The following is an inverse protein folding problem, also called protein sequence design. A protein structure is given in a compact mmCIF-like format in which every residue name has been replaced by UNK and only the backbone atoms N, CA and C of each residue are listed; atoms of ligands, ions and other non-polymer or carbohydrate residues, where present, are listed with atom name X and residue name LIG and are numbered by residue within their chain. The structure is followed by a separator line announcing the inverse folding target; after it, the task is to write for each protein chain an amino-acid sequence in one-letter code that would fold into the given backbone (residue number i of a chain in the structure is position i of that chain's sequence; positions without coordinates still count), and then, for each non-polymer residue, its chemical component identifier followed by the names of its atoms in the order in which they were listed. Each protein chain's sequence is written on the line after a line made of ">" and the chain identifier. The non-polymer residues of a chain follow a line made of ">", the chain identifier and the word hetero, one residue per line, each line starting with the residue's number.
data_IF_641710971061
#
_entry.id   IF_641710971061
#
_cell.length_a   1.000
_cell.length_b   1.000
_cell.length_c   1.000
_cell.angle_alpha   90.00
_cell.angle_beta   90.00
_cell.angle_gamma   90.00
#
_symmetry.space_group_name_H-M   'P 1'
#
loop_
_entity.id
_entity.type
_entity.pdbx_description
1 polymer ?
#
# COMPACT_ATOMS: atom_id res chain seq x y z
N UNK A 1 -22.89 -8.09 -2.90
CA UNK A 1 -22.04 -8.93 -4.35
C UNK A 1 -23.36 -8.81 -4.79
N UNK A 2 -24.67 -9.00 -4.92
CA UNK A 2 -25.43 -9.35 -5.93
C UNK A 2 -26.19 -8.38 -6.08
N UNK A 3 -26.27 -7.50 -5.65
CA UNK A 3 -26.84 -5.48 -6.22
C UNK A 3 -25.38 -5.29 -6.96
N UNK A 4 -24.74 -5.06 -6.76
CA UNK A 4 -23.22 -4.89 -7.24
C UNK A 4 -23.06 -5.26 -8.79
N UNK A 5 -23.16 -7.10 -8.45
CA UNK A 5 -23.03 -7.58 -9.81
C UNK A 5 -24.38 -7.10 -10.82
N UNK A 6 -25.37 -6.82 -10.78
CA UNK A 6 -26.73 -6.68 -11.13
C UNK A 6 -27.12 -5.04 -11.58
N UNK A 7 -25.71 -4.12 -10.67
CA UNK A 7 -25.63 -2.65 -11.58
C UNK A 7 -24.56 -2.35 -12.16
N UNK A 8 -23.79 -3.43 -12.39
CA UNK A 8 -22.66 -2.77 -13.52
C UNK A 8 -22.83 -4.60 -14.52
N UNK A 9 -23.83 -4.95 -14.86
CA UNK A 9 -23.97 -5.99 -16.22
C UNK A 9 -22.21 -7.01 -15.91
N UNK A 10 -21.71 -7.03 -14.83
CA UNK A 10 -20.62 -7.90 -15.23
C UNK A 10 -20.66 -9.18 -15.41
N UNK A 11 -20.73 -9.92 -16.33
CA UNK A 11 -20.76 -11.62 -16.48
C UNK A 11 -19.68 -11.84 -15.69
N UNK A 12 -19.74 -11.98 -14.32
CA UNK A 12 -18.39 -12.89 -13.29
C UNK A 12 -18.85 -14.24 -13.93
N UNK A 13 -18.53 -14.68 -15.16
CA UNK A 13 -17.81 -15.89 -15.52
C UNK A 13 -16.41 -16.51 -14.71
N UNK A 14 -16.51 -17.43 -14.14
CA UNK A 14 -16.08 -18.11 -12.50
C UNK A 14 -14.93 -18.45 -12.79
N UNK A 15 -13.53 -17.11 -13.37
CA UNK A 15 -12.19 -17.02 -13.24
C UNK A 15 -12.06 -16.34 -11.74
N UNK A 16 -10.94 -16.92 -11.42
CA UNK A 16 -9.92 -16.33 -10.03
C UNK A 16 -9.70 -14.59 -10.55
N UNK A 17 -9.22 -14.42 -12.08
CA UNK A 17 -8.96 -12.74 -11.98
C UNK A 17 -10.39 -12.30 -12.31
N UNK A 18 -11.36 -12.80 -12.59
CA UNK A 18 -12.33 -11.63 -12.74
C UNK A 18 -13.10 -12.05 -11.46
N UNK A 19 -12.62 -12.85 -10.33
CA UNK A 19 -13.26 -12.39 -8.76
C UNK A 19 -12.44 -11.23 -8.11
N UNK A 20 -11.16 -11.44 -8.53
CA UNK A 20 -10.20 -10.65 -7.81
C UNK A 20 -10.63 -8.98 -9.01
N UNK A 21 -11.28 -9.21 -9.91
CA UNK A 21 -10.75 -7.71 -10.63
C UNK A 21 -12.21 -6.89 -9.74
N UNK A 22 -13.36 -8.29 -9.72
CA UNK A 22 -14.72 -7.22 -8.93
C UNK A 22 -14.45 -7.17 -7.90
N UNK A 23 -13.55 -8.00 -6.93
CA UNK A 23 -13.02 -7.26 -5.56
C UNK A 23 -12.74 -6.27 -5.44
N UNK A 24 -11.45 -5.63 -6.24
CA UNK A 24 -10.74 -4.36 -6.70
C UNK A 24 -11.58 -3.19 -7.24
N UNK A 25 -12.75 -3.89 -7.82
CA UNK A 25 -14.15 -2.42 -8.04
C UNK A 25 -14.55 -2.32 -6.90
N UNK A 26 -14.98 -3.04 -6.41
CA UNK A 26 -15.74 -3.01 -4.98
C UNK A 26 -15.11 -2.17 -4.15
N UNK A 27 -13.82 -2.32 -3.59
CA UNK A 27 -13.16 -1.93 -2.75
C UNK A 27 -13.03 -0.45 -3.45
N UNK A 28 -11.99 -0.10 -4.32
CA UNK A 28 -12.43 1.60 -5.24
C UNK A 28 -13.69 1.92 -4.83
N UNK A 29 -14.92 1.67 -5.04
CA UNK A 29 -15.81 1.99 -5.07
C UNK A 29 -16.33 2.50 -3.12
N UNK A 30 -16.01 1.41 -2.41
CA UNK A 30 -15.74 1.59 -0.86
C UNK A 30 -14.58 3.26 -0.91
N UNK A 31 -13.77 3.39 -0.85
CA UNK A 31 -12.53 4.58 -1.51
C UNK A 31 -13.58 5.49 -1.50
N UNK A 32 -14.25 5.74 -2.27
CA UNK A 32 -14.90 6.93 -3.23
C UNK A 32 -16.06 7.13 -2.20
N UNK A 33 -16.72 6.26 -1.61
CA UNK A 33 -17.91 6.33 -0.64
C UNK A 33 -17.11 6.86 0.47
N UNK A 34 -16.20 6.52 0.50
CA UNK A 34 -15.09 7.47 2.04
C UNK A 34 -14.77 8.30 1.83
N UNK A 35 -14.19 8.76 0.94
CA UNK A 35 -14.30 10.50 0.44
C UNK A 35 -15.09 11.46 0.15
N UNK A 36 -16.12 10.71 -0.54
CA UNK A 36 -17.12 11.03 -0.48
C UNK A 36 -18.19 11.62 0.52
N UNK A 37 -17.87 11.12 1.62
CA UNK A 37 -18.42 11.44 3.27
C UNK A 37 -17.22 12.03 3.89
N UNK A 38 -16.30 12.19 3.36
CA UNK A 38 -15.08 13.42 4.27
C UNK A 38 -15.60 14.84 3.13
N UNK A 39 -16.42 15.36 2.59
CA UNK A 39 -16.63 16.53 2.31
C UNK A 39 -16.13 16.53 0.65
N UNK A 40 -15.53 15.27 0.10
CA UNK A 40 -14.74 15.54 -1.25
C UNK A 40 -15.70 15.43 -2.11
N UNK A 41 -15.56 15.90 -3.27
CA UNK A 41 -16.27 16.38 -4.87
C UNK A 41 -16.01 15.39 -5.63
N UNK A 42 -16.47 14.21 -6.80
CA UNK A 42 -15.80 13.18 -7.03
C UNK A 42 -15.62 13.47 -8.63
N UNK A 43 -15.15 13.82 -9.29
CA UNK A 43 -15.24 13.74 -10.98
C UNK A 43 -14.48 12.56 -11.64
N UNK A 44 -15.55 12.15 -12.63
CA UNK A 44 -15.05 10.78 -13.36
C UNK A 44 -14.68 11.45 -14.57
N UNK A 45 -13.12 10.95 -14.38
CA UNK A 45 -12.44 11.42 -15.81
C UNK A 45 -11.88 10.31 -16.69
N UNK A 46 -11.49 10.84 -17.93
CA UNK A 46 -11.04 9.94 -19.21
C UNK A 46 -12.31 8.93 -19.04
N UNK A 47 -13.26 9.19 -19.48
CA UNK A 47 -14.46 8.29 -19.62
C UNK A 47 -13.95 7.64 -21.14
N UNK A 48 -14.69 6.52 -21.67
CA UNK A 48 -15.02 6.53 -23.02
C UNK A 48 -16.39 6.16 -23.34
N UNK A 49 -17.41 6.56 -24.31
CA UNK A 49 -18.62 6.66 -24.31
C UNK A 49 -19.30 6.80 -24.08
N UNK A 50 -19.06 7.58 -22.30
CA UNK A 50 -19.83 7.86 -21.20
C UNK A 50 -19.43 6.59 -20.21
N UNK A 51 -18.86 5.94 -20.29
CA UNK A 51 -18.27 4.58 -19.63
C UNK A 51 -17.35 4.73 -18.87
N UNK A 52 -17.03 4.55 -17.33
CA UNK A 52 -15.94 4.17 -16.79
C UNK A 52 -15.15 2.88 -16.96
N UNK A 53 -13.72 2.98 -17.11
CA UNK A 53 -12.72 1.88 -17.49
C UNK A 53 -12.00 1.29 -16.43
N UNK A 54 -12.65 0.88 -15.65
CA UNK A 54 -11.74 0.22 -14.64
C UNK A 54 -10.14 -0.49 -15.31
N UNK A 55 -9.22 0.01 -14.61
CA UNK A 55 -7.86 -0.68 -14.92
C UNK A 55 -7.23 -1.53 -13.83
N UNK A 56 -7.80 -3.12 -14.61
CA UNK A 56 -7.55 -4.29 -13.08
C UNK A 56 -6.36 -5.08 -13.08
N UNK A 57 -5.17 -4.85 -14.36
CA UNK A 57 -4.24 -5.71 -14.61
C UNK A 57 -3.25 -4.20 -14.73
N UNK A 58 -1.45 -4.76 -13.81
CA UNK A 58 -0.82 -3.91 -14.05
C UNK A 58 0.09 -3.74 -15.66
N UNK A 59 -0.33 -4.85 -16.44
CA UNK A 59 0.11 -4.73 -18.02
C UNK A 59 -0.28 -3.26 -19.00
N UNK A 60 -1.96 -3.26 -18.42
CA UNK A 60 -2.46 -1.66 -19.16
C UNK A 60 -1.80 -0.46 -19.02
N UNK A 61 -1.88 0.65 -19.97
CA UNK A 61 -1.51 1.80 -20.08
C UNK A 61 -2.35 2.56 -19.63
N UNK A 62 -1.81 3.14 -18.21
CA UNK A 62 -3.21 3.93 -17.30
C UNK A 62 -3.53 5.52 -17.78
N UNK A 63 -3.48 5.86 -19.51
CA UNK A 63 -3.63 6.97 -20.11
C UNK A 63 -4.74 6.41 -20.57
N UNK A 64 -5.45 5.05 -21.21
CA UNK A 64 -6.45 4.85 -21.87
C UNK A 64 -7.42 4.35 -20.62
N UNK A 65 -7.15 4.35 -19.33
CA UNK A 65 -8.33 4.20 -18.15
C UNK A 65 -8.73 5.12 -17.60
N UNK A 66 -10.18 4.75 -16.70
CA UNK A 66 -10.88 5.96 -16.23
C UNK A 66 -10.12 6.24 -14.71
N UNK A 67 -10.48 7.51 -14.31
CA UNK A 67 -9.77 7.31 -12.92
C UNK A 67 -10.46 8.67 -12.08
N UNK A 68 -10.40 8.83 -11.04
CA UNK A 68 -11.18 9.69 -10.60
C UNK A 68 -10.65 11.36 -9.38
N UNK A 69 -11.32 12.13 -9.92
CA UNK A 69 -10.44 13.32 -9.36
C UNK A 69 -11.58 13.76 -7.94
N UNK A 70 -10.69 14.05 -7.34
CA UNK A 70 -11.44 14.61 -5.91
C UNK A 70 -10.98 16.07 -5.84
N UNK A 71 -12.00 16.96 -5.30
CA UNK A 71 -11.62 18.00 -5.04
C UNK A 71 -12.07 18.25 -3.49
N UNK A 72 -11.41 18.68 -2.77
CA UNK A 72 -11.61 19.07 -1.44
C UNK A 72 -11.22 20.53 -0.87
N UNK A 73 -11.73 20.63 0.45
CA UNK A 73 -10.78 22.09 0.86
C UNK A 73 -8.79 21.73 0.81
N UNK A 74 -8.86 20.75 1.12
CA UNK A 74 -7.12 20.60 1.22
C UNK A 74 -6.68 20.57 -0.30
N UNK A 75 -7.04 20.62 -1.45
CA UNK A 75 -6.59 20.81 -2.47
C UNK A 75 -7.34 19.64 -3.00
N UNK A 76 -6.86 19.18 -4.83
CA UNK A 76 -7.04 18.10 -5.57
C UNK A 76 -5.97 16.87 -5.59
N UNK A 77 -7.25 15.90 -5.96
CA UNK A 77 -6.03 14.05 -5.74
C UNK A 77 -6.75 13.69 -6.81
N UNK A 78 -5.58 12.57 -7.33
CA UNK A 78 -6.51 11.81 -8.29
C UNK A 78 -6.37 10.14 -7.75
N UNK A 79 -7.71 9.31 -8.12
CA UNK A 79 -7.73 8.14 -7.86
C UNK A 79 -7.60 7.33 -8.84
N UNK A 80 -6.71 6.12 -9.24
CA UNK A 80 -6.12 5.60 -9.98
C UNK A 80 -5.91 3.84 -9.76
N UNK A 81 -5.67 3.20 -10.39
CA UNK A 81 -5.86 1.73 -10.16
C UNK A 81 -4.32 1.34 -10.91
N UNK A 82 -3.59 0.59 -10.48
CA UNK A 82 -2.63 -0.69 -11.00
C UNK A 82 -2.20 0.71 -11.73
N UNK A 83 -1.28 2.05 -11.09
CA UNK A 83 -0.25 2.19 -11.43
C UNK A 83 0.88 1.79 -11.08
N UNK A 84 1.90 1.94 -11.23
CA UNK A 84 3.27 1.18 -10.41
C UNK A 84 3.77 2.82 -9.64
N UNK A 85 4.32 2.17 -8.48
CA UNK A 85 5.24 3.58 -8.16
C UNK A 85 6.45 2.77 -7.86
N UNK A 86 8.17 4.10 -8.03
CA UNK A 86 9.07 3.98 -8.02
C UNK A 86 9.60 3.96 -6.64
N UNK A 87 9.87 3.08 -6.18
CA UNK A 87 10.90 2.89 -5.23
C UNK A 87 11.68 4.17 -5.00
N UNK A 88 11.82 4.59 -3.65
CA UNK A 88 12.51 5.71 -2.93
C UNK A 88 14.11 4.81 -2.74
N UNK A 89 14.09 3.70 -2.43
CA UNK A 89 15.13 3.25 -2.23
C UNK A 89 15.85 3.05 -3.88
N UNK A 90 15.12 2.92 -5.02
CA UNK A 90 16.13 2.34 -5.79
C UNK A 90 15.11 2.87 -7.10
N UNK A 91 15.30 3.50 -8.30
CA UNK A 91 13.94 3.72 -9.03
C UNK A 91 13.77 3.04 -10.09
N UNK A 92 14.79 1.72 -10.01
CA UNK A 92 14.42 0.38 -11.15
C UNK A 92 13.87 -0.30 -10.41
N UNK A 93 13.12 -0.58 -8.90
CA UNK A 93 12.74 -0.89 -8.47
C UNK A 93 10.98 -0.59 -8.25
N UNK A 94 9.80 -1.07 -8.97
CA UNK A 94 8.16 -0.51 -9.04
C UNK A 94 7.58 -1.95 -8.12
N UNK A 95 6.72 -1.01 -7.52
CA UNK A 95 5.00 -1.63 -6.78
C UNK A 95 4.41 -0.99 -7.34
N UNK A 96 3.33 -2.22 -7.30
CA UNK A 96 2.06 -1.74 -8.06
C UNK A 96 1.15 -2.03 -7.32
N UNK A 97 0.77 -1.10 -6.50
CA UNK A 97 -0.40 -0.87 -5.43
C UNK A 97 -2.29 -0.99 -6.74
N UNK A 98 -2.77 -1.80 -6.32
CA UNK A 98 -4.23 -1.73 -6.73
C UNK A 98 -5.06 -0.88 -6.67
N UNK A 99 -4.66 0.52 -5.89
CA UNK A 99 -5.63 1.47 -5.92
C UNK A 99 -4.42 2.34 -5.43
N UNK A 100 -4.05 3.32 -5.64
CA UNK A 100 -3.14 4.70 -5.72
C UNK A 100 -4.19 6.15 -5.44
N UNK A 101 -3.81 6.88 -4.70
CA UNK A 101 -4.74 8.27 -4.38
C UNK A 101 -3.15 9.11 -4.14
N UNK A 102 -2.87 10.02 -5.49
CA UNK A 102 -1.83 11.03 -6.08
C UNK A 102 -2.31 12.55 -5.78
N UNK A 103 -1.54 12.98 -5.59
CA UNK A 103 -1.54 14.44 -5.49
C UNK A 103 -1.93 14.54 -7.37
N UNK A 104 -2.79 15.75 -7.79
CA UNK A 104 -3.25 15.79 -8.87
C UNK A 104 -2.74 16.55 -10.08
N UNK A 105 -2.68 16.30 -11.16
CA UNK A 105 -1.49 16.24 -12.32
C UNK A 105 0.09 15.42 -12.18
N UNK A 106 0.07 14.64 -11.44
CA UNK A 106 1.30 13.60 -10.92
C UNK A 106 1.56 13.05 -12.51
N UNK A 107 2.41 13.25 -13.32
CA UNK A 107 3.29 12.69 -13.84
C UNK A 107 3.19 11.12 -13.76
N UNK A 108 2.72 10.52 -14.65
CA UNK A 108 2.82 9.40 -15.21
C UNK A 108 4.19 8.86 -16.16
N UNK A 109 5.23 8.62 -16.01
CA UNK A 109 6.14 8.22 -16.62
C UNK A 109 5.74 7.21 -17.63
N UNK A 110 6.01 7.52 -19.08
CA UNK A 110 5.46 6.50 -19.79
C UNK A 110 6.57 5.90 -20.81
N UNK A 111 6.49 4.65 -21.39
CA UNK A 111 7.42 4.60 -22.59
C UNK A 111 7.17 5.37 -23.76
N UNK A 112 8.33 6.02 -24.40
CA UNK A 112 8.39 7.18 -25.49
C UNK A 112 8.44 5.94 -26.32
N UNK A 113 8.29 6.67 -27.51
CA UNK A 113 8.64 5.92 -28.99
C UNK A 113 9.90 5.91 -29.33
N UNK A 114 10.84 6.45 -28.57
CA UNK A 114 12.46 6.08 -28.93
C UNK A 114 12.53 4.71 -28.02
N UNK A 115 12.35 4.12 -26.55
CA UNK A 115 11.90 3.12 -25.97
C UNK A 115 11.61 1.79 -26.50
N UNK A 116 10.51 2.29 -27.43
CA UNK A 116 9.99 0.92 -28.12
C UNK A 116 10.65 0.47 -29.58
N UNK A 117 11.08 1.92 -29.85
CA UNK A 117 12.04 1.73 -31.42
C UNK A 117 13.27 1.22 -30.33
N UNK A 118 13.98 1.36 -29.47
CA UNK A 118 15.17 0.44 -29.00
C UNK A 118 14.65 -0.55 -28.33
N UNK A 119 13.75 -1.32 -27.79
CA UNK A 119 13.15 -2.55 -27.59
C UNK A 119 13.17 -2.39 -25.86
N UNK A 120 13.37 -1.55 -25.50
CA UNK A 120 12.96 -0.99 -23.94
C UNK A 120 11.65 -0.97 -23.68
N UNK A 121 11.08 -1.73 -22.68
CA UNK A 121 9.92 -1.89 -22.02
C UNK A 121 9.70 -0.97 -21.24
N UNK A 122 9.63 0.05 -20.62
CA UNK A 122 9.34 1.35 -19.76
C UNK A 122 8.14 0.98 -19.43
N UNK A 123 8.05 1.26 -18.14
CA UNK A 123 6.77 0.40 -17.35
C UNK A 123 6.21 2.26 -17.32
N UNK A 124 4.91 2.37 -17.23
CA UNK A 124 4.20 3.04 -16.63
C UNK A 124 4.30 3.73 -15.31
N UNK A 125 4.80 4.17 -14.39
CA UNK A 125 4.95 4.65 -13.14
C UNK A 125 4.61 5.77 -12.55
N UNK A 126 4.73 6.53 -11.43
CA UNK A 126 4.96 7.08 -10.60
C UNK A 126 5.81 7.25 -9.55
N UNK A 127 6.57 8.84 -9.36
CA UNK A 127 7.53 8.79 -8.22
C UNK A 127 6.59 8.72 -7.16
N UNK A 128 7.13 8.20 -5.67
CA UNK A 128 6.77 7.79 -4.67
C UNK A 128 6.72 9.33 -3.87
N UNK A 129 7.13 10.30 -4.26
CA UNK A 129 6.79 11.26 -3.49
C UNK A 129 5.53 12.15 -4.13
N UNK A 130 4.61 11.77 -4.84
CA UNK A 130 3.45 11.91 -5.25
C UNK A 130 2.61 10.97 -5.14
N UNK A 131 2.72 9.96 -3.96
CA UNK A 131 1.80 9.34 -3.28
C UNK A 131 0.91 9.64 -2.41
N UNK A 132 -0.30 9.71 -2.48
CA UNK A 132 -0.81 10.45 -1.03
C UNK A 132 -0.96 8.96 -0.27
N UNK A 133 -2.30 8.47 -0.82
CA UNK A 133 -1.92 6.89 -0.06
C UNK A 133 -1.68 5.60 -0.92
N UNK A 134 -1.09 4.55 -0.74
CA UNK A 134 -1.48 3.21 -1.69
C UNK A 134 -2.64 2.18 -0.69
N UNK A 135 -3.30 1.47 -1.44
CA UNK A 135 -3.83 0.27 -1.10
C UNK A 135 -3.97 -0.74 -1.90
N UNK A 136 -4.06 -1.80 -1.25
CA UNK A 136 -3.87 -3.39 -1.75
C UNK A 136 -5.41 -4.21 -1.55
N UNK A 137 -5.84 -4.51 -2.30
CA UNK A 137 -6.80 -5.57 -2.31
C UNK A 137 -6.84 -7.05 -2.34
N UNK A 138 -7.01 -7.77 -1.66
CA UNK A 138 -7.04 -8.75 -1.59
C UNK A 138 -8.11 -10.52 -1.23
N UNK A 139 -8.48 -10.73 -2.65
CA UNK A 139 -9.93 -12.00 -2.44
C UNK A 139 -9.62 -12.83 -2.09
N UNK A 140 -8.89 -13.09 -0.86
CA UNK A 140 -9.18 -14.41 0.57
C UNK A 140 -9.02 -14.14 1.78
N UNK A 141 -8.71 -15.27 2.40
CA UNK A 141 -8.48 -14.75 3.85
C UNK A 141 -7.38 -14.15 4.45
N UNK A 142 -7.36 -13.88 5.04
CA UNK A 142 -6.21 -12.92 5.49
C UNK A 142 -4.90 -14.19 6.28
N UNK A 143 -4.19 -13.88 6.20
CA UNK A 143 -2.86 -14.79 6.84
C UNK A 143 -1.61 -13.75 7.09
N UNK A 144 -0.55 -14.55 7.94
CA UNK A 144 0.61 -13.30 8.71
C UNK A 144 1.01 -12.44 7.57
N UNK A 145 1.47 -13.48 6.76
CA UNK A 145 2.81 -13.12 5.45
C UNK A 145 2.11 -11.84 4.51
N UNK A 146 0.84 -12.04 4.41
CA UNK A 146 0.12 -10.93 3.46
C UNK A 146 0.29 -9.71 3.95
N UNK A 147 -0.05 -9.85 5.72
CA UNK A 147 0.31 -8.39 6.32
C UNK A 147 1.39 -7.71 6.44
N UNK A 148 2.43 -8.90 6.71
CA UNK A 148 4.18 -8.13 6.59
C UNK A 148 4.62 -8.10 5.50
N UNK A 149 4.04 -8.60 4.46
CA UNK A 149 4.17 -7.94 2.93
C UNK A 149 3.76 -6.76 2.42
N UNK A 150 2.39 -6.18 2.77
CA UNK A 150 1.77 -5.44 3.13
C UNK A 150 2.82 -4.07 3.89
N UNK A 151 3.30 -4.19 4.68
CA UNK A 151 4.00 -3.05 5.77
C UNK A 151 5.60 -2.98 5.01
N UNK A 152 5.90 -4.07 4.40
CA UNK A 152 7.26 -4.47 3.63
C UNK A 152 7.14 -3.59 2.00
N UNK A 153 6.29 -3.57 1.44
CA UNK A 153 5.68 -2.97 0.32
C UNK A 153 5.67 -1.39 0.89
N UNK A 154 5.06 -0.71 1.63
CA UNK A 154 5.31 0.30 2.32
C UNK A 154 6.35 0.95 2.53
N UNK A 155 6.94 0.29 3.36
CA UNK A 155 8.53 0.54 3.84
C UNK A 155 9.41 0.94 2.68
N UNK A 156 9.33 -0.03 1.48
CA UNK A 156 10.51 -0.04 0.36
C UNK A 156 9.83 0.80 -0.49
N UNK A 157 8.40 1.20 -0.72
CA UNK A 157 7.91 2.14 -2.12
C UNK A 157 7.88 3.60 -1.02
N UNK A 158 7.81 3.93 -0.15
CA UNK A 158 8.13 5.04 -0.05
C UNK A 158 8.46 5.48 1.52
N UNK A 159 9.84 7.12 1.40
CA UNK A 159 10.18 7.39 2.76
C UNK A 159 9.84 8.28 3.20
N UNK A 160 8.67 8.08 3.57
CA UNK A 160 7.92 9.32 4.29
C UNK A 160 7.12 7.97 5.12
N UNK A 161 7.43 6.81 4.53
CA UNK A 161 6.96 5.67 5.63
C UNK A 161 8.25 4.77 6.02
N UNK A 162 8.20 4.16 7.35
CA UNK A 162 7.08 4.52 8.77
C UNK A 162 7.18 5.12 9.46
N UNK A 163 8.83 6.41 9.15
CA UNK A 163 9.14 7.00 10.65
C UNK A 163 8.91 8.50 10.13
N UNK A 164 8.02 8.99 9.40
CA UNK A 164 7.27 10.39 9.20
C UNK A 164 8.82 11.08 9.59
N UNK A 165 9.81 11.46 8.59
CA UNK A 165 10.76 12.04 8.87
C UNK A 165 11.23 12.92 7.39
N UNK A 166 10.10 12.33 6.57
CA UNK A 166 9.99 13.25 5.42
C UNK A 166 8.41 12.86 5.21
N UNK A 167 8.37 13.91 4.60
CA UNK A 167 6.94 14.65 4.31
C UNK A 167 5.89 13.80 3.47
N UNK A 168 5.14 13.15 4.16
CA UNK A 168 4.10 13.33 3.36
C UNK A 168 2.99 13.69 2.46
N UNK A 169 3.16 14.02 1.43
CA UNK A 169 2.29 14.52 0.55
C UNK A 169 0.98 14.42 1.12
N UNK A 170 0.46 13.73 1.84
CA UNK A 170 -1.11 13.33 2.19
C UNK A 170 -1.48 15.13 2.75
N UNK A 171 -2.28 15.61 3.41
CA UNK A 171 -3.32 16.46 4.05
C UNK A 171 -3.67 16.10 4.92
N UNK A 172 -4.19 16.56 6.09
CA UNK A 172 -4.58 15.94 7.51
C UNK A 172 -6.27 15.55 6.73
N UNK A 173 -6.52 13.89 7.18
CA UNK A 173 -7.61 13.24 6.75
C UNK A 173 -7.92 12.45 5.75
N UNK A 174 -7.12 12.39 5.13
CA UNK A 174 -6.57 11.54 3.94
C UNK A 174 -7.27 10.07 4.74
N UNK A 175 -7.79 8.43 4.04
CA UNK A 175 -7.08 7.33 4.79
C UNK A 175 -6.20 6.96 4.53
N UNK A 176 -5.66 6.68 5.49
CA UNK A 176 -4.15 6.11 5.59
C UNK A 176 -3.84 4.71 4.41
N UNK A 177 -3.04 4.32 3.99
CA UNK A 177 -2.82 3.24 3.46
C UNK A 177 -3.63 1.63 3.96
N UNK A 178 -4.25 1.00 3.29
CA UNK A 178 -5.12 0.08 3.78
C UNK A 178 -5.01 -0.88 2.81
N UNK A 179 -4.78 -2.01 3.95
CA UNK A 179 -5.02 -3.40 2.99
C UNK A 179 -6.48 -3.98 3.15
N UNK A 180 -6.97 -4.08 2.20
CA UNK A 180 -8.40 -4.80 1.77
C UNK A 180 -8.56 -5.83 1.53
N UNK A 181 -9.38 -6.70 2.29
CA UNK A 181 -9.13 -8.61 2.65
C UNK A 181 -10.34 -8.90 2.31
N UNK A 182 -10.81 -9.76 1.31
CA UNK A 182 -12.19 -9.83 1.51
C UNK A 182 -12.72 -11.27 2.69
N UNK A 183 -11.69 -11.90 2.50
CA UNK A 183 -12.03 -13.27 3.48
C UNK A 183 -12.40 -12.49 4.80
N UNK A 184 -12.67 -13.66 5.72
CA UNK A 184 -13.05 -13.36 7.43
C UNK A 184 -11.72 -13.94 8.22
N UNK A 185 -11.37 -12.83 9.43
CA UNK A 185 -10.64 -12.87 10.32
C UNK A 185 -10.70 -13.63 11.60
N UNK A 186 -9.79 -14.88 12.07
CA UNK A 186 -9.67 -15.50 12.69
C UNK A 186 -9.05 -14.52 13.89
N UNK A 187 -9.48 -14.93 15.29
CA UNK A 187 -8.93 -14.11 17.04
C UNK A 187 -7.19 -14.40 16.56
N UNK A 188 -6.39 -15.03 15.90
CA UNK A 188 -5.09 -14.46 15.81
C UNK A 188 -4.53 -13.21 14.46
N UNK A 189 -5.59 -13.17 14.14
CA UNK A 189 -5.50 -12.41 13.12
C UNK A 189 -6.06 -11.13 12.93
N UNK A 190 -6.96 -11.04 14.19
CA UNK A 190 -7.18 -9.58 14.82
C UNK A 190 -6.38 -9.03 16.22
N UNK A 191 -5.64 -10.51 16.62
CA UNK A 191 -4.55 -9.13 17.12
C UNK A 191 -3.42 -9.32 16.71
N UNK A 192 -2.96 -9.86 15.55
CA UNK A 192 -2.42 -9.06 14.55
C UNK A 192 -2.78 -7.66 13.81
N UNK A 193 -3.57 -8.06 13.20
CA UNK A 193 -4.57 -6.64 13.09
C UNK A 193 -4.25 -5.35 13.94
N UNK A 194 -4.63 -5.52 15.26
CA UNK A 194 -4.81 -4.67 16.18
C UNK A 194 -2.87 -4.64 16.22
N UNK A 195 -1.97 -4.81 16.54
CA UNK A 195 -1.14 -4.57 16.73
C UNK A 195 0.07 -3.94 16.04
N UNK A 196 -0.39 -4.13 14.32
CA UNK A 196 0.04 -3.33 13.24
C UNK A 196 -0.65 -2.40 13.10
N UNK A 197 -2.16 -2.18 13.11
CA UNK A 197 -2.42 -0.64 12.98
C UNK A 197 -2.09 0.11 14.38
N UNK A 198 -1.31 -0.68 15.53
CA UNK A 198 -0.38 0.27 16.71
C UNK A 198 0.75 0.42 16.75
N UNK A 199 0.64 -0.10 15.52
CA UNK A 199 2.90 0.17 15.21
C UNK A 199 2.58 0.62 13.98
N UNK A 200 1.99 0.66 12.82
CA UNK A 200 2.36 1.67 12.03
C UNK A 200 0.98 2.39 11.58
N UNK A 201 0.68 3.29 11.25
CA UNK A 201 -0.26 4.33 10.26
C UNK A 201 -1.06 3.61 8.83
N UNK A 202 -1.60 2.50 9.46
CA UNK A 202 -2.36 1.82 8.38
C UNK A 202 -3.57 1.29 8.66
N UNK A 203 -4.51 0.57 7.84
CA UNK A 203 -5.69 -0.36 8.18
C UNK A 203 -5.68 -1.30 7.02
N UNK A 204 -6.38 -1.97 8.58
CA UNK A 204 -6.15 -3.50 7.44
C UNK A 204 -7.82 -4.06 7.78
N UNK A 205 -8.15 -4.25 6.61
CA UNK A 205 -9.84 -3.80 6.48
C UNK A 205 -10.48 -5.35 6.14
N UNK A 206 -11.47 -6.40 7.00
CA UNK A 206 -11.04 -7.58 6.70
C UNK A 206 -12.95 -8.11 6.61
N UNK A 207 -13.14 -9.23 6.26
CA UNK A 207 -14.53 -9.60 5.93
C UNK A 207 -15.65 -8.49 4.73
N UNK A 208 -14.85 -8.09 4.07
CA UNK A 208 -15.13 -7.44 2.77
C UNK A 208 -16.38 -8.25 1.71
N UNK A 209 -16.38 -9.51 1.60
CA UNK A 209 -17.15 -10.19 0.97
C UNK A 209 -18.40 -10.62 1.62
N UNK A 210 -18.55 -10.64 3.08
CA UNK A 210 -19.57 -10.93 3.80
C UNK A 210 -20.46 -9.72 4.28
N UNK A 211 -19.88 -8.62 4.01
CA UNK A 211 -20.52 -7.22 4.08
C UNK A 211 -20.27 -6.72 5.61
N UNK A 212 -19.92 -7.31 6.29
CA UNK A 212 -19.50 -6.63 8.01
C UNK A 212 -18.78 -5.93 7.90
N UNK A 213 -18.16 -5.43 7.12
CA UNK A 213 -16.70 -4.84 7.09
C UNK A 213 -17.54 -3.17 6.69
N UNK A 214 -16.86 -1.57 6.86
CA UNK A 214 -17.66 -0.62 6.95
C UNK A 214 -16.18 0.36 6.94
N UNK A 215 -16.18 1.17 5.96
CA UNK A 215 -15.20 2.52 5.84
C UNK A 215 -16.20 3.76 6.69
N UNK A 216 -17.52 3.48 7.11
CA UNK A 216 -18.88 4.50 7.28
C UNK A 216 -17.92 5.37 8.32
N UNK A 217 -17.01 5.38 9.22
CA UNK A 217 -16.78 6.56 10.00
C UNK A 217 -15.33 7.14 9.72
N UNK A 218 -14.93 8.24 10.24
CA UNK A 218 -13.52 8.19 10.28
C UNK A 218 -13.04 7.95 11.49
N UNK A 219 -13.67 8.09 12.44
CA UNK A 219 -13.90 7.44 14.11
C UNK A 219 -12.87 6.26 13.75
N UNK A 220 -13.29 5.37 12.80
CA UNK A 220 -13.13 3.90 13.77
C UNK A 220 -11.96 3.37 12.29
N UNK A 221 -11.16 4.73 11.70
CA UNK A 221 -10.58 4.45 10.77
C UNK A 221 -8.99 5.07 11.16
N UNK A 222 -7.85 4.74 11.08
CA UNK A 222 -6.45 5.62 11.19
C UNK A 222 -6.78 6.28 9.95
N UNK A 223 -6.66 7.64 10.06
CA UNK A 223 -6.56 8.79 8.93
C UNK A 223 -4.85 9.17 8.64
N UNK A 224 -4.55 9.59 7.79
CA UNK A 224 -3.24 9.75 7.70
C UNK A 224 -3.31 11.39 7.96
N UNK A 225 -2.37 11.53 8.60
CA UNK A 225 -2.84 13.37 9.37
C UNK A 225 -1.40 14.17 8.64
N UNK A 226 -0.88 14.21 7.65
CA UNK A 226 0.24 14.47 7.25
C UNK A 226 1.60 14.22 8.12
N UNK A 227 2.93 15.30 7.69
CA UNK A 227 3.66 14.92 8.49
C UNK A 227 3.77 16.19 9.42
N UNK A 228 3.45 17.39 9.32
CA UNK A 228 3.34 18.43 10.91
C UNK A 228 1.74 17.72 12.01
N UNK A 229 1.30 16.67 11.86
CA UNK A 229 0.51 16.34 12.78
C UNK A 229 1.54 15.22 13.46
N UNK A 230 1.91 15.09 14.66
CA UNK A 230 2.17 14.58 15.56
C UNK A 230 3.20 13.43 15.14
N UNK A 231 4.32 13.16 15.73
CA UNK A 231 5.41 12.28 15.66
C UNK A 231 4.39 10.67 15.71
N UNK A 232 5.01 9.57 14.91
CA UNK A 232 4.29 8.21 14.70
C UNK A 232 4.20 8.11 16.56
N UNK A 233 2.99 7.17 16.52
CA UNK A 233 2.98 6.78 18.06
C UNK A 233 4.45 6.14 18.31
N UNK A 234 5.07 5.89 19.69
CA UNK A 234 6.40 5.22 19.24
C UNK A 234 6.07 3.78 19.41
N UNK A 235 6.64 3.22 18.17
CA UNK A 235 6.38 1.80 18.12
C UNK A 235 6.38 0.94 19.49
N UNK A 236 5.32 0.79 20.37
CA UNK A 236 5.15 0.00 21.41
C UNK A 236 6.20 -1.42 21.55
N UNK A 237 6.89 -1.12 22.09
CA UNK A 237 7.80 -2.59 22.11
C UNK A 237 9.31 -2.76 21.38
N UNK A 238 9.53 -1.58 20.51
CA UNK A 238 10.92 -1.16 20.64
C UNK A 238 11.54 -1.03 21.85
N UNK A 239 13.08 -2.00 21.77
CA UNK A 239 13.61 -1.96 23.06
C UNK A 239 14.22 -0.65 23.22
N UNK A 240 13.77 0.31 24.02
CA UNK A 240 14.92 1.76 24.12
C UNK A 240 16.40 0.69 24.53
N UNK A 241 16.91 1.28 23.85
CA UNK A 241 18.73 1.20 23.65
C UNK A 241 18.83 2.30 25.38
N UNK A 242 18.41 1.38 26.08
CA UNK A 242 19.53 1.90 27.55
C UNK A 242 20.55 1.83 27.10
N UNK A 243 21.51 3.22 26.91
CA UNK A 243 22.84 3.53 26.05
C UNK A 243 23.84 2.35 27.30
N UNK A 244 23.96 1.37 26.94
CA UNK A 244 25.28 1.10 27.71
C UNK A 244 26.37 1.08 26.91
N UNK A 245 27.30 1.60 27.51
CA UNK A 245 28.45 1.92 27.15
C UNK A 245 29.00 0.71 26.76
N UNK A 246 30.19 -0.19 25.79
CA UNK A 246 30.20 -1.01 25.33
C UNK A 246 31.66 -1.11 26.00
N UNK A 247 31.22 -2.34 27.20
CA UNK A 247 32.61 -2.24 27.89
C UNK A 247 33.29 -3.06 27.02
N UNK A 248 34.68 -3.02 26.97
CA UNK A 248 35.96 -3.62 26.16
C UNK A 248 35.77 -5.43 26.69
N UNK A 249 35.74 -6.43 25.47
CA UNK A 249 35.69 -7.37 25.51
C UNK A 249 37.37 -7.61 25.66
N UNK A 250 38.06 -7.93 26.75
CA UNK A 250 39.38 -8.53 27.28
C UNK A 250 39.40 -9.63 26.10
N UNK A 251 40.78 -9.35 25.31
CA UNK A 251 41.18 -10.45 24.28
C UNK A 251 41.40 -11.73 25.38
N UNK A 252 40.92 -12.54 24.50
CA UNK A 252 41.55 -13.80 25.74
C UNK A 252 42.96 -14.58 25.24
N UNK A 253 43.46 -14.72 26.20
CA UNK A 253 44.91 -14.78 26.66
C UNK A 253 45.51 -16.24 25.11
N UNK A 254 46.42 -16.51 24.12
CA UNK A 254 46.54 -17.04 24.12
C UNK A 254 46.84 -18.56 24.21
N UNK A 255 46.75 -19.11 24.75
CA UNK A 255 47.29 -21.00 25.07
C UNK A 255 48.45 -21.17 23.92
N UNK A 256 49.72 -21.89 24.79
CA UNK A 256 50.10 -22.07 24.01
C UNK A 256 50.41 -23.99 23.87
N UNK A 257 49.81 -24.58 22.59
CA UNK A 257 50.15 -25.53 22.63
C UNK A 257 51.33 -26.48 22.72
N UNK A 258 51.66 -27.24 24.07
CA UNK A 258 52.23 -28.18 24.56
C UNK A 258 52.72 -28.80 22.98
N UNK A 259 54.28 -29.25 22.53
CA UNK A 259 54.62 -30.11 21.82
C UNK A 259 54.73 -31.53 22.08
N UNK A 260 54.02 -32.49 21.60
CA UNK A 260 53.96 -33.67 21.98
C UNK A 260 54.97 -34.74 21.03
N UNK A 261 56.15 -34.94 21.34
CA UNK A 261 57.12 -35.80 20.68
C UNK A 261 56.62 -37.25 20.41
N UNK A 262 57.53 -37.66 19.63
CA UNK A 262 56.40 -39.06 18.90
C UNK A 262 57.26 -40.58 19.54
N UNK A 263 56.91 -41.02 19.95
CA UNK A 263 57.36 -42.43 20.37
C UNK A 263 57.38 -43.61 19.42
N UNK A 264 58.50 -44.10 18.71
CA UNK A 264 58.00 -45.20 17.61
C UNK A 264 57.85 -45.87 18.02
N UNK A 265 57.34 -47.15 17.75
CA UNK A 265 57.61 -48.58 16.80
C UNK A 265 57.08 -48.96 15.74
#
# INVERSE_FOLDING_TARGET
>A
MTKFAANHQLVLSATERQLSAAFEIACLHALLRFYKRQGYALTLENLKANEYRYLTSPSGNPANFSFVTLTGQDGEFEVRQQVRVESHVASDIRFTPDILVLLKDSTIDAATNVDFAAGRRKLFSVKSDRVVAAHECKSMNPFPELMVSFVGMLVTAHSWYPNGTEVSPAPKGHLAPTLFVGGTARALHLKMIAAMEASYRLNIVVGMHSGTWSLKSAKNRILWQGAKAAGNPPIAGAPQSSGTTPTQLATPAKTKKAKSSPVGK
#
